data_IF_984233100694
#
_entry.id   IF_984233100694
#
_cell.length_a   1.000
_cell.length_b   1.000
_cell.length_c   1.000
_cell.angle_alpha   90.00
_cell.angle_beta   90.00
_cell.angle_gamma   90.00
#
_symmetry.space_group_name_H-M   'P 1'
#
loop_
_entity.id
_entity.type
_entity.pdbx_description
1 polymer ?
#
# COMPACT_ATOMS: atom_id res chain seq x y z
N UNK A 1 27.84 17.15 12.15
CA UNK A 1 26.89 16.10 11.64
C UNK A 1 26.94 15.74 10.65
N UNK A 2 28.42 15.18 10.00
CA UNK A 2 28.32 15.29 8.74
C UNK A 2 29.46 13.47 8.21
N UNK A 3 28.99 12.72 9.12
CA UNK A 3 29.28 11.19 8.95
C UNK A 3 28.32 10.14 9.38
N UNK A 4 26.80 10.72 9.07
CA UNK A 4 25.76 10.01 8.99
C UNK A 4 25.08 9.53 8.14
N UNK A 5 26.00 10.27 6.99
CA UNK A 5 25.23 10.14 5.53
C UNK A 5 25.96 9.23 4.47
N UNK A 6 27.34 8.54 4.64
CA UNK A 6 28.33 7.69 4.05
C UNK A 6 27.94 6.45 4.01
N UNK A 7 27.80 6.24 5.53
CA UNK A 7 28.03 4.55 5.96
C UNK A 7 26.57 3.95 5.77
N UNK A 8 25.41 4.84 5.99
CA UNK A 8 24.26 4.23 5.11
C UNK A 8 23.50 4.30 3.97
N UNK A 9 24.49 5.16 2.68
CA UNK A 9 24.42 5.07 1.68
C UNK A 9 25.01 4.16 0.79
N UNK A 10 26.46 3.95 1.57
CA UNK A 10 27.00 3.01 0.77
C UNK A 10 26.20 1.72 1.24
N UNK A 11 25.83 1.01 2.22
CA UNK A 11 25.06 -0.31 2.80
C UNK A 11 24.08 0.06 1.71
N UNK A 12 23.38 0.48 1.54
CA UNK A 12 22.06 0.78 0.71
C UNK A 12 22.39 0.68 -0.62
N UNK A 13 23.38 1.35 -1.30
CA UNK A 13 24.04 1.35 -2.58
C UNK A 13 23.95 -0.29 -3.56
N UNK A 14 24.56 -1.40 -2.33
CA UNK A 14 24.61 -2.67 -3.09
C UNK A 14 22.94 -3.68 -3.42
N UNK A 15 21.81 -2.81 -2.32
CA UNK A 15 20.47 -3.32 -2.10
C UNK A 15 19.30 -3.06 -3.39
N UNK A 16 20.40 -1.21 -3.48
CA UNK A 16 19.32 -0.24 -4.09
C UNK A 16 20.00 0.40 -5.14
N UNK A 17 20.45 -0.40 -6.65
CA UNK A 17 21.26 0.13 -7.29
C UNK A 17 20.74 1.28 -7.90
N UNK A 18 19.92 1.36 -7.89
CA UNK A 18 19.08 2.96 -8.57
C UNK A 18 18.96 4.05 -7.09
N UNK A 19 19.01 3.09 -6.31
CA UNK A 19 18.58 3.94 -4.65
C UNK A 19 19.46 5.06 -4.39
N UNK A 20 20.35 5.77 -4.98
CA UNK A 20 20.73 7.10 -4.16
C UNK A 20 20.37 7.82 -5.22
N UNK A 21 19.66 7.75 -5.67
CA UNK A 21 19.25 9.58 -6.99
C UNK A 21 17.84 9.84 -6.11
N UNK A 22 17.18 8.00 -5.53
CA UNK A 22 15.92 7.89 -4.56
C UNK A 22 16.34 7.84 -3.00
N UNK A 23 17.51 7.64 -2.66
CA UNK A 23 18.08 7.95 -1.36
C UNK A 23 17.79 9.16 -0.88
N UNK A 24 18.35 10.19 -1.35
CA UNK A 24 17.78 11.29 -0.86
C UNK A 24 16.50 11.61 -0.83
N UNK A 25 15.29 11.11 -1.46
CA UNK A 25 13.88 10.72 -0.64
C UNK A 25 13.94 10.26 0.51
N UNK A 26 14.22 9.00 0.15
CA UNK A 26 14.40 7.97 1.75
C UNK A 26 14.69 8.92 2.43
N UNK A 27 16.31 9.00 2.95
CA UNK A 27 16.78 9.53 3.93
C UNK A 27 16.16 11.07 4.12
N UNK A 28 15.44 11.86 3.41
CA UNK A 28 14.72 12.83 3.77
C UNK A 28 13.34 12.44 4.56
N UNK A 29 12.81 11.52 4.03
CA UNK A 29 11.73 10.62 4.74
C UNK A 29 11.85 10.06 6.33
N UNK A 30 12.84 9.07 6.12
CA UNK A 30 13.97 8.79 7.14
C UNK A 30 14.13 10.01 8.47
N UNK A 31 14.96 10.93 8.01
CA UNK A 31 15.17 12.24 8.67
C UNK A 31 13.83 13.00 9.37
N UNK A 32 12.80 12.88 8.13
CA UNK A 32 11.43 13.78 8.56
C UNK A 32 10.40 13.09 9.72
N UNK A 33 10.79 11.57 10.01
CA UNK A 33 10.11 10.94 11.07
C UNK A 33 9.82 11.04 11.96
N UNK A 34 9.06 11.67 12.72
CA UNK A 34 8.43 11.69 14.40
C UNK A 34 9.99 11.13 14.99
N UNK A 35 10.30 11.07 16.12
CA UNK A 35 11.02 10.94 17.19
C UNK A 35 10.37 11.38 18.84
N UNK A 36 11.24 9.95 19.41
CA UNK A 36 10.56 10.03 20.94
C UNK A 36 11.48 11.21 21.78
N UNK A 37 11.36 10.85 23.30
CA UNK A 37 12.61 11.74 23.98
C UNK A 37 13.78 10.99 23.19
N UNK A 38 13.88 9.71 23.64
CA UNK A 38 15.17 9.12 23.22
C UNK A 38 15.47 9.42 21.59
N UNK A 39 15.10 9.52 20.77
CA UNK A 39 15.66 9.87 19.38
C UNK A 39 15.59 8.55 18.65
N UNK A 40 14.19 8.00 19.36
CA UNK A 40 14.22 6.36 18.50
C UNK A 40 12.93 7.11 17.77
N UNK A 41 12.74 6.33 16.54
CA UNK A 41 11.72 6.24 15.57
C UNK A 41 11.05 5.61 16.25
N UNK A 42 9.57 5.16 14.99
CA UNK A 42 8.82 3.84 15.22
C UNK A 42 9.53 3.17 13.79
N UNK A 43 9.39 1.75 14.61
CA UNK A 43 9.87 1.00 13.84
C UNK A 43 8.95 0.26 12.31
N UNK A 44 7.77 0.36 12.44
CA UNK A 44 6.74 0.36 11.53
C UNK A 44 6.99 1.57 10.62
N UNK A 45 7.27 2.74 11.10
CA UNK A 45 6.98 3.71 10.35
C UNK A 45 8.47 3.90 9.26
N UNK A 46 9.22 3.06 9.85
CA UNK A 46 10.44 2.83 8.98
C UNK A 46 10.42 1.94 7.83
N UNK A 47 10.17 0.60 8.06
CA UNK A 47 9.27 -0.81 7.33
C UNK A 47 8.72 0.10 6.46
N UNK A 48 7.65 0.92 6.23
CA UNK A 48 6.82 1.77 5.85
C UNK A 48 7.47 2.38 4.71
N UNK A 49 8.73 3.29 5.21
CA UNK A 49 9.23 4.19 4.67
C UNK A 49 9.99 3.45 4.11
N UNK A 50 10.60 2.41 3.85
CA UNK A 50 11.62 1.75 3.13
C UNK A 50 10.72 1.00 2.35
N UNK A 51 9.67 0.74 2.11
CA UNK A 51 8.46 -0.16 1.19
C UNK A 51 8.65 1.58 -0.06
N UNK A 52 8.86 2.36 0.04
CA UNK A 52 9.39 3.05 -1.26
C UNK A 52 10.62 2.84 -2.15
N UNK A 53 11.76 2.02 -1.95
CA UNK A 53 12.70 1.68 -1.75
C UNK A 53 12.55 0.52 -2.15
N UNK A 54 11.53 -0.38 -2.16
CA UNK A 54 11.64 -1.66 -2.66
C UNK A 54 11.51 -1.57 -4.18
N UNK A 55 12.06 -2.89 -5.01
CA UNK A 55 11.95 -2.72 -5.98
C UNK A 55 10.85 -3.80 -6.12
N UNK A 56 9.75 -4.26 -7.60
CA UNK A 56 8.87 -4.96 -7.06
C UNK A 56 7.71 -4.22 -8.11
N UNK A 57 6.47 -5.45 -8.21
CA UNK A 57 5.52 -5.00 -9.04
C UNK A 57 4.37 -4.31 -7.22
N UNK A 58 3.43 -3.52 -8.01
CA UNK A 58 2.59 -2.76 -7.22
C UNK A 58 1.86 -3.93 -6.30
N UNK A 59 1.18 -5.01 -6.50
CA UNK A 59 1.17 -5.91 -5.89
C UNK A 59 2.03 -6.78 -4.83
N UNK A 60 3.22 -6.75 -4.81
CA UNK A 60 4.01 -7.79 -4.13
C UNK A 60 4.43 -6.75 -2.84
N UNK A 61 4.66 -4.90 -3.19
CA UNK A 61 4.63 -4.03 -2.33
C UNK A 61 3.23 -3.58 -1.89
N UNK A 62 2.29 -4.07 -1.92
CA UNK A 62 1.01 -3.58 -1.50
C UNK A 62 1.00 -4.71 -0.32
N UNK A 63 1.13 -6.18 -0.56
CA UNK A 63 1.33 -7.36 0.09
C UNK A 63 1.99 -7.16 1.63
N UNK A 64 3.03 -6.64 1.09
CA UNK A 64 4.38 -6.21 1.65
C UNK A 64 3.58 -5.62 3.29
N UNK A 65 2.94 -4.20 2.41
CA UNK A 65 2.53 -3.16 3.82
C UNK A 65 1.26 -4.12 4.11
N UNK A 66 0.44 -4.75 3.73
CA UNK A 66 -0.35 -5.60 4.26
C UNK A 66 -0.19 -6.29 5.47
N UNK A 67 1.02 -7.50 5.26
CA UNK A 67 1.14 -7.91 5.97
C UNK A 67 2.08 -7.52 7.22
N UNK A 68 2.80 -6.17 6.97
CA UNK A 68 3.27 -5.64 8.49
C UNK A 68 2.07 -5.12 9.33
N UNK A 69 1.20 -4.82 8.83
CA UNK A 69 -0.11 -3.91 9.09
C UNK A 69 -0.80 -5.04 10.07
N UNK A 70 -0.79 -6.68 9.75
CA UNK A 70 -1.73 -7.53 10.66
C UNK A 70 -0.78 -8.41 11.46
N UNK A 71 0.48 -8.17 11.69
CA UNK A 71 1.68 -9.17 11.93
C UNK A 71 1.28 -10.65 11.54
N UNK A 72 1.42 -10.69 10.34
CA UNK A 72 0.83 -11.83 9.90
C UNK A 72 1.98 -12.73 9.73
N UNK A 73 2.42 -14.15 10.06
CA UNK A 73 3.72 -14.80 9.20
C UNK A 73 3.26 -14.62 7.56
N UNK A 74 4.38 -14.16 6.80
CA UNK A 74 4.72 -14.00 5.50
C UNK A 74 3.19 -15.01 4.82
N UNK A 75 1.65 -14.34 4.65
CA UNK A 75 1.21 -14.85 3.94
C UNK A 75 1.08 -15.85 2.92
N UNK A 76 1.71 -17.16 2.70
CA UNK A 76 2.87 -17.24 1.69
C UNK A 76 3.09 -16.88 0.33
N UNK A 77 4.18 -15.39 0.63
CA UNK A 77 3.85 -14.51 -0.62
C UNK A 77 5.28 -14.88 -1.14
N UNK A 78 5.69 -15.94 -1.69
CA UNK A 78 6.66 -16.94 -2.40
C UNK A 78 5.97 -17.81 -2.98
N UNK A 79 4.99 -18.47 -3.95
CA UNK A 79 5.32 -19.54 -4.96
C UNK A 79 4.82 -18.75 -6.13
N UNK A 80 5.86 -18.81 -7.07
CA UNK A 80 6.05 -17.82 -8.46
C UNK A 80 7.19 -17.69 -8.35
N UNK A 81 8.49 -18.33 -8.81
CA UNK A 81 8.63 -18.91 -10.40
C UNK A 81 10.08 -20.09 -10.58
N UNK A 82 10.39 -20.19 -9.29
CA UNK A 82 11.00 -21.66 -9.17
C UNK A 82 11.31 -23.12 -9.37
N UNK A 83 10.32 -23.64 -9.22
CA UNK A 83 9.55 -24.91 -9.62
C UNK A 83 9.07 -25.35 -10.62
N UNK A 84 9.43 -24.38 -11.95
CA UNK A 84 8.48 -24.93 -12.99
C UNK A 84 9.98 -25.68 -14.10
N UNK A 85 11.22 -26.05 -13.63
CA UNK A 85 11.81 -26.82 -13.73
C UNK A 85 12.60 -27.95 -12.88
N UNK A 86 11.32 -29.01 -12.64
CA UNK A 86 12.71 -30.44 -12.31
C UNK A 86 11.06 -31.51 -12.12
N UNK A 87 9.95 -31.40 -13.37
CA UNK A 87 9.45 -32.83 -13.34
C UNK A 87 8.61 -32.73 -14.49
N UNK A 88 9.66 -33.86 -15.60
CA UNK A 88 9.33 -34.02 -16.68
C UNK A 88 9.90 -35.42 -17.16
N UNK A 89 9.89 -36.66 -16.17
CA UNK A 89 9.44 -38.19 -17.02
C UNK A 89 9.18 -38.87 -16.04
N UNK A 90 7.72 -39.17 -17.35
CA UNK A 90 6.80 -40.74 -17.14
C UNK A 90 5.56 -40.75 -15.93
N UNK A 91 4.56 -40.64 -17.31
CA UNK A 91 3.65 -41.09 -17.93
C UNK A 91 2.51 -41.74 -16.44
N UNK A 92 1.25 -41.18 -16.39
CA UNK A 92 0.34 -41.95 -16.84
C UNK A 92 -1.31 -41.74 -16.40
N UNK A 93 -1.73 -41.77 -17.24
CA UNK A 93 -3.58 -41.86 -17.59
C UNK A 93 -4.50 -41.53 -16.51
N UNK A 94 -5.56 -41.02 -16.73
CA UNK A 94 -6.86 -41.08 -16.60
C UNK A 94 -7.32 -40.19 -15.46
N UNK A 95 -7.81 -38.71 -16.11
CA UNK A 95 -8.93 -38.30 -14.60
C UNK A 95 -9.72 -36.92 -15.08
N UNK A 96 -10.89 -37.38 -15.81
CA UNK A 96 -11.71 -36.17 -16.10
C UNK A 96 -12.52 -35.58 -14.98
N UNK A 97 -12.26 -34.46 -14.51
CA UNK A 97 -13.21 -33.78 -13.37
C UNK A 97 -12.98 -32.14 -13.53
N UNK A 98 -14.22 -31.60 -13.88
CA UNK A 98 -13.93 -30.35 -13.06
C UNK A 98 -14.31 -29.93 -11.81
N UNK A 99 -13.48 -28.88 -11.08
CA UNK A 99 -13.20 -28.47 -9.89
C UNK A 99 -12.59 -27.65 -9.57
N UNK A 100 -13.09 -26.45 -9.18
CA UNK A 100 -12.08 -25.46 -8.65
C UNK A 100 -10.38 -25.15 -8.09
N UNK A 101 -10.17 -24.44 -8.87
CA UNK A 101 -8.87 -23.65 -8.00
C UNK A 101 -9.38 -22.51 -7.80
N UNK A 102 -10.40 -22.33 -6.53
CA UNK A 102 -10.68 -21.30 -5.23
C UNK A 102 -10.06 -22.16 -3.56
N UNK A 103 -8.97 -21.91 -3.50
CA UNK A 103 -8.50 -22.41 -2.20
C UNK A 103 -7.27 -22.46 -2.52
N UNK A 104 -6.00 -21.63 -2.05
CA UNK A 104 -6.45 -21.06 -0.52
C UNK A 104 -5.82 -19.99 -0.64
N UNK A 105 -6.63 -18.52 -0.34
CA UNK A 105 -6.29 -17.64 -0.04
C UNK A 105 -6.76 -17.08 1.62
N UNK A 106 -6.39 -18.05 2.53
CA UNK A 106 -6.85 -18.40 3.64
C UNK A 106 -6.58 -17.22 4.72
N UNK A 107 -7.31 -16.69 5.16
CA UNK A 107 -7.50 -16.10 6.37
C UNK A 107 -6.52 -14.82 7.10
N UNK A 108 -6.07 -14.15 5.90
CA UNK A 108 -5.55 -12.91 6.99
C UNK A 108 -6.48 -11.69 6.62
N UNK A 109 -7.21 -11.26 7.26
CA UNK A 109 -8.07 -9.92 7.59
C UNK A 109 -7.27 -8.82 8.67
N UNK A 110 -7.39 -7.58 8.03
CA UNK A 110 -7.02 -6.51 8.55
C UNK A 110 -7.80 -5.90 9.80
N UNK A 111 -7.79 -5.60 10.68
CA UNK A 111 -8.82 -4.78 11.00
C UNK A 111 -9.03 -3.32 10.68
N UNK A 112 -9.84 -2.99 10.92
CA UNK A 112 -10.14 -1.32 10.71
C UNK A 112 -9.27 -0.46 11.49
N UNK A 113 -8.78 -0.27 12.74
CA UNK A 113 -7.85 -0.25 13.71
C UNK A 113 -6.56 -0.11 12.79
N UNK A 114 -6.29 -1.31 12.25
CA UNK A 114 -4.68 -1.58 11.76
C UNK A 114 -4.92 -0.93 10.16
N UNK A 115 -5.75 -1.09 9.60
CA UNK A 115 -5.89 -0.25 8.72
C UNK A 115 -5.63 1.82 8.77
N UNK A 116 -6.05 2.04 9.46
CA UNK A 116 -6.26 3.33 10.38
C UNK A 116 -4.76 3.63 10.15
N UNK A 117 -4.31 2.73 11.36
CA UNK A 117 -2.70 2.99 11.71
C UNK A 117 -1.67 2.63 10.75
N UNK A 118 -2.08 1.81 9.44
CA UNK A 118 -1.13 1.82 8.77
C UNK A 118 -1.47 3.28 7.31
N UNK A 119 -2.85 3.95 7.22
CA UNK A 119 -3.11 4.91 6.80
C UNK A 119 -1.74 6.11 7.63
N UNK A 120 -2.17 6.04 8.44
CA UNK A 120 -1.23 7.61 9.19
C UNK A 120 0.37 6.72 8.76
N UNK A 121 0.40 5.78 9.22
CA UNK A 121 2.07 5.71 8.98
C UNK A 121 2.41 5.77 7.02
N UNK A 122 1.48 5.75 6.24
CA UNK A 122 1.65 6.18 5.11
C UNK A 122 1.93 7.85 5.21
N UNK A 123 0.47 8.31 5.47
CA UNK A 123 0.62 9.77 5.72
C UNK A 123 2.26 10.35 5.97
N UNK A 124 2.95 9.93 7.22
CA UNK A 124 3.88 10.17 7.81
C UNK A 124 4.87 10.16 6.76
N UNK A 125 5.35 9.11 6.25
CA UNK A 125 5.90 8.82 5.27
C UNK A 125 5.82 9.83 3.69
N UNK A 126 4.41 10.51 3.79
CA UNK A 126 4.21 10.67 2.28
C UNK A 126 4.33 10.14 1.18
N UNK A 127 3.61 8.90 1.16
CA UNK A 127 3.63 7.92 0.49
C UNK A 127 2.26 8.31 -0.53
N UNK A 128 1.32 9.04 -0.08
CA UNK A 128 0.06 9.51 -0.76
C UNK A 128 0.31 10.80 -1.05
N UNK A 129 0.00 11.49 -2.50
CA UNK A 129 0.07 12.09 -2.99
C UNK A 129 -0.18 13.84 -2.04
N UNK A 130 0.22 14.82 -2.52
CA UNK A 130 -0.18 15.58 -1.37
C UNK A 130 -1.94 16.19 -2.13
N UNK A 131 -2.40 16.56 -2.97
CA UNK A 131 -3.59 16.17 -3.66
C UNK A 131 -4.59 15.34 -2.70
N UNK A 132 -4.23 14.46 -2.82
CA UNK A 132 -4.86 13.38 -2.13
C UNK A 132 -4.70 12.99 -0.40
N UNK A 133 -4.07 13.79 0.37
CA UNK A 133 -4.02 14.21 1.84
C UNK A 133 -4.60 15.57 2.48
N UNK A 134 -5.66 15.84 1.43
CA UNK A 134 -6.73 16.96 1.06
C UNK A 134 -8.29 16.47 1.08
N UNK A 135 -9.42 16.74 2.09
CA UNK A 135 -10.40 16.21 1.57
C UNK A 135 -11.14 17.76 1.46
N UNK A 136 -12.29 18.10 0.49
CA UNK A 136 -12.93 19.09 0.59
C UNK A 136 -14.33 19.47 1.50
N UNK A 137 -14.13 20.59 2.09
CA UNK A 137 -15.24 20.62 3.04
C UNK A 137 -16.62 20.66 2.12
N UNK A 138 -17.94 20.00 2.67
CA UNK A 138 -18.54 20.01 1.69
C UNK A 138 -19.42 20.76 1.47
N UNK A 139 -19.50 21.38 2.81
CA UNK A 139 -20.68 22.95 3.04
C UNK A 139 -20.00 24.01 2.53
N UNK A 140 -18.39 24.10 2.25
CA UNK A 140 -17.81 25.49 1.93
C UNK A 140 -17.92 25.10 0.23
N UNK A 141 -18.58 25.42 -0.66
CA UNK A 141 -18.47 25.51 -1.96
C UNK A 141 -18.53 26.77 -3.00
N UNK A 142 -19.23 27.79 -1.96
CA UNK A 142 -18.92 29.01 -3.04
C UNK A 142 -18.58 30.19 -1.63
N UNK A 143 -17.46 31.29 -2.72
CA UNK A 143 -17.20 30.89 -3.84
C UNK A 143 -15.91 30.89 -3.65
N UNK A 144 -15.31 30.04 -3.24
CA UNK A 144 -14.23 29.35 -2.51
C UNK A 144 -14.40 27.84 -2.07
N UNK A 145 -13.80 26.96 -2.79
CA UNK A 145 -13.63 25.63 -2.16
C UNK A 145 -12.66 25.30 -0.95
N UNK A 146 -13.02 25.28 0.22
CA UNK A 146 -12.54 24.83 1.29
C UNK A 146 -11.81 23.21 1.16
N UNK A 147 -10.59 22.93 1.68
CA UNK A 147 -9.96 21.86 2.24
C UNK A 147 -9.40 22.14 3.52
N UNK A 148 -9.32 20.69 3.52
CA UNK A 148 -8.89 20.40 5.29
C UNK A 148 -7.84 19.06 5.10
N UNK A 149 -6.76 19.22 5.64
CA UNK A 149 -5.80 18.13 5.95
C UNK A 149 -6.59 16.95 6.41
N UNK A 150 -6.52 15.85 5.60
CA UNK A 150 -7.56 14.39 6.44
C UNK A 150 -6.53 13.75 7.29
N UNK A 151 -7.44 13.27 8.33
CA UNK A 151 -7.56 12.44 9.10
C UNK A 151 -7.04 10.71 8.25
N UNK A 152 -6.16 10.07 9.03
CA UNK A 152 -6.56 8.23 9.04
C UNK A 152 -7.95 7.80 8.24
N UNK A 153 -8.60 8.10 9.62
CA UNK A 153 -10.19 7.94 9.25
C UNK A 153 -10.74 8.42 8.20
N UNK A 154 -10.62 9.98 8.06
CA UNK A 154 -11.70 10.64 7.20
C UNK A 154 -10.70 9.98 5.68
N UNK A 155 -9.23 9.76 5.47
CA UNK A 155 -9.56 9.16 4.28
C UNK A 155 -10.08 8.07 3.94
N UNK A 156 -9.90 6.80 4.99
CA UNK A 156 -10.78 5.64 4.76
C UNK A 156 -11.74 5.42 4.84
N UNK A 157 -12.74 6.49 5.40
CA UNK A 157 -14.42 6.77 5.41
C UNK A 157 -14.38 7.25 3.91
N UNK A 158 -13.37 8.52 3.58
CA UNK A 158 -13.80 8.63 1.99
C UNK A 158 -13.76 7.43 0.62
N UNK A 159 -12.99 7.21 1.24
CA UNK A 159 -12.20 5.92 0.22
C UNK A 159 -13.20 5.10 0.35
N UNK A 160 -14.10 4.67 1.19
CA UNK A 160 -15.29 3.31 1.44
C UNK A 160 -16.03 4.21 0.46
N UNK A 161 -16.50 5.44 1.01
CA UNK A 161 -17.50 6.33 0.24
C UNK A 161 -17.73 6.58 -1.57
N UNK A 162 -16.10 5.96 -1.98
CA UNK A 162 -15.81 6.35 -2.90
C UNK A 162 -16.27 4.85 -3.67
N UNK A 163 -15.73 3.71 -2.97
CA UNK A 163 -16.21 2.44 -3.61
C UNK A 163 -18.33 2.10 -3.82
N UNK A 164 -18.76 2.97 -2.58
CA UNK A 164 -20.23 2.89 -2.76
C UNK A 164 -20.58 3.79 -3.56
N UNK A 165 -19.90 4.78 -4.15
CA UNK A 165 -20.24 5.58 -5.53
C UNK A 165 -19.67 5.07 -6.63
N UNK A 166 -18.98 4.23 -6.40
CA UNK A 166 -18.19 3.35 -7.92
C UNK A 166 -19.02 2.12 -7.76
N UNK A 167 -20.36 1.57 -7.18
CA UNK A 167 -21.09 0.61 -7.02
C UNK A 167 -20.08 -1.02 -6.74
N UNK A 168 -19.31 -0.58 -6.16
CA UNK A 168 -18.55 -1.83 -5.86
C UNK A 168 -18.76 -2.42 -4.32
N UNK A 169 -19.33 -1.58 -3.68
CA UNK A 169 -20.07 -2.57 -2.56
C UNK A 169 -21.42 -1.59 -2.10
N UNK A 170 -22.14 -2.34 -1.45
CA UNK A 170 -23.35 -1.47 -0.89
C UNK A 170 -22.90 -0.80 0.53
N UNK A 171 -23.71 -0.22 0.35
CA UNK A 171 -24.16 0.91 1.75
C UNK A 171 -23.62 -0.04 3.32
N UNK A 172 -24.92 -1.04 3.19
CA UNK A 172 -24.70 -1.87 4.50
C UNK A 172 -23.44 -2.52 4.56
N UNK A 173 -22.78 -2.86 3.11
CA UNK A 173 -21.51 -3.75 3.89
C UNK A 173 -20.69 -2.62 3.69
N UNK A 174 -20.65 -1.51 3.78
CA UNK A 174 -19.76 -0.62 4.04
C UNK A 174 -20.21 0.12 5.28
N UNK A 175 -21.41 -0.24 6.06
CA UNK A 175 -21.27 0.50 7.16
C UNK A 175 -21.00 -0.51 8.35
N UNK A 176 -20.73 -2.13 8.17
CA UNK A 176 -20.98 -3.41 8.84
C UNK A 176 -19.36 -3.30 8.43
N UNK A 177 -18.79 -3.11 8.14
CA UNK A 177 -17.15 -3.47 7.51
C UNK A 177 -16.35 -3.23 8.65
N UNK A 178 -15.83 -3.85 9.29
CA UNK A 178 -14.81 -4.32 10.25
C UNK A 178 -13.65 -4.64 10.29
N UNK A 179 -13.54 -5.48 9.09
CA UNK A 179 -12.23 -6.00 8.81
C UNK A 179 -12.09 -6.27 6.78
N UNK A 180 -10.74 -5.94 6.78
CA UNK A 180 -10.18 -6.01 4.95
C UNK A 180 -9.26 -6.76 5.10
N UNK A 181 -9.85 -8.00 4.07
CA UNK A 181 -9.39 -8.54 2.90
C UNK A 181 -8.06 -7.59 2.04
N UNK A 182 -6.79 -8.65 1.61
CA UNK A 182 -5.70 -7.92 0.78
C UNK A 182 -6.65 -7.14 -0.43
N UNK A 183 -7.37 -8.30 -1.19
CA UNK A 183 -8.29 -7.60 -2.53
C UNK A 183 -8.27 -6.03 -2.18
N UNK A 184 -9.56 -5.96 -1.24
CA UNK A 184 -10.34 -4.83 -0.97
C UNK A 184 -9.24 -4.02 -0.41
N UNK A 185 -8.42 -4.17 0.14
CA UNK A 185 -7.06 -3.10 0.61
C UNK A 185 -6.70 -2.87 -0.41
N UNK A 186 -6.05 -3.72 -0.99
CA UNK A 186 -5.28 -3.02 -2.39
C UNK A 186 -6.02 -2.37 -3.61
N UNK A 187 -7.43 -2.59 -3.32
CA UNK A 187 -8.34 -1.53 -4.10
C UNK A 187 -8.62 0.06 -2.96
N UNK A 188 -8.20 -0.15 -2.03
CA UNK A 188 -8.68 1.10 -1.53
C UNK A 188 -7.40 1.96 -1.87
N UNK A 189 -6.03 1.26 -1.52
CA UNK A 189 -5.04 1.86 -1.87
C UNK A 189 -4.38 2.56 -3.26
N UNK A 190 -5.00 1.50 -4.09
CA UNK A 190 -4.78 2.14 -5.68
C UNK A 190 -6.41 3.16 -5.89
N UNK A 191 -7.14 3.62 -5.53
CA UNK A 191 -8.71 3.96 -5.82
C UNK A 191 -7.87 5.48 -5.98
N UNK A 192 -9.44 6.50 -6.04
CA UNK A 192 -9.00 7.88 -6.16
C UNK A 192 -8.56 8.58 -5.43
N UNK A 193 -9.61 8.10 -4.05
CA UNK A 193 -8.86 8.79 -2.68
C UNK A 193 -7.30 8.64 -2.19
N UNK A 194 -7.04 7.78 -1.73
CA UNK A 194 -5.37 6.98 -1.19
C UNK A 194 -4.33 6.96 -2.33
N UNK A 195 -4.85 6.64 -3.31
CA UNK A 195 -3.60 6.83 -4.41
C UNK A 195 -2.39 6.74 -4.16
N UNK A 196 -2.22 5.64 -2.80
CA UNK A 196 -0.50 5.31 -3.04
C UNK A 196 0.31 4.80 -4.20
N UNK A 197 1.15 5.73 -4.13
CA UNK A 197 2.57 5.74 -5.32
C UNK A 197 1.97 6.34 -6.60
N UNK A 198 0.93 6.88 -6.45
CA UNK A 198 0.10 7.77 -7.88
C UNK A 198 -0.29 6.77 -8.71
N UNK A 199 -1.17 5.34 -8.10
CA UNK A 199 -1.37 4.24 -8.79
C UNK A 199 -2.68 4.72 -9.55
N UNK A 200 -3.30 5.61 -8.97
CA UNK A 200 -5.08 5.85 -9.45
C UNK A 200 -4.88 6.80 -10.93
N UNK A 201 -3.31 7.31 -10.99
CA UNK A 201 -3.14 8.10 -12.48
C UNK A 201 -2.71 7.23 -13.52
N UNK A 202 -2.30 6.14 -13.28
CA UNK A 202 -2.12 4.76 -14.23
C UNK A 202 -3.19 4.91 -15.39
N UNK A 203 -4.92 5.01 -15.29
CA UNK A 203 -5.73 5.19 -15.67
C UNK A 203 -5.88 6.36 -16.90
N UNK A 204 -5.89 7.35 -15.90
CA UNK A 204 -5.59 8.72 -16.81
C UNK A 204 -5.06 9.02 -18.28
N UNK A 205 -4.32 8.08 -18.46
CA UNK A 205 -3.69 8.03 -19.84
C UNK A 205 -4.38 7.58 -21.21
N UNK A 206 -5.49 7.18 -20.93
CA UNK A 206 -6.44 6.65 -21.97
C UNK A 206 -7.49 7.91 -22.71
N UNK A 207 -6.73 7.94 -23.69
CA UNK A 207 -7.39 8.86 -25.18
C UNK A 207 -7.36 10.46 -24.70
N UNK A 208 -6.18 11.43 -25.21
CA UNK A 208 -6.40 12.57 -26.04
C UNK A 208 -6.15 11.80 -27.21
N UNK A 209 -6.95 11.88 -28.04
CA UNK A 209 -6.83 11.74 -29.77
C UNK A 209 -7.19 12.72 -29.71
N UNK A 210 -6.09 13.45 -30.47
CA UNK A 210 -5.84 14.72 -31.22
C UNK A 210 -6.93 14.19 -32.98
#
# INVERSE_FOLDING_TARGET
MQHFDQYLGFKLAPVCPTGVSKAHHLERVLLSLKTDADRKSDVDAQLVAFSMAVKGAVDERLRILFNLATDAPMCEALKTEEEASKTEEEGSETGKGDSKTEEETAGCEMSQEQLERLLELLLETHQIPSEKRVLAVEEAKYPFQEYIAATPSDLLKAAVQAEVRDKKITEEQARARQTYTFEAFSHLMRGKTVCLWGECFANSKKKMKN
#
